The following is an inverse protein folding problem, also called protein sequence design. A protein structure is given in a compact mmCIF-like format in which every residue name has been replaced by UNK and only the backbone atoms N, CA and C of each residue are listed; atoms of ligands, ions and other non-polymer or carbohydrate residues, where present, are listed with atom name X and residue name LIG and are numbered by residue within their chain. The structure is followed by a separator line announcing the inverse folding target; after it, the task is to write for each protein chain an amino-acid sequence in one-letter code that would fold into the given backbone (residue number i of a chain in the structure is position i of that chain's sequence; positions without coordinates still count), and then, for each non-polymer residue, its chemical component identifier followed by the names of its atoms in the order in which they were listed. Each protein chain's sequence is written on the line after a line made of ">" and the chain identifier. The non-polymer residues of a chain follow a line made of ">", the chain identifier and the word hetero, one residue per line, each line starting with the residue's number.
data_IF_105518376351
#
_entry.id   IF_105518376351
#
_cell.length_a   1.000
_cell.length_b   1.000
_cell.length_c   1.000
_cell.angle_alpha   90.00
_cell.angle_beta   90.00
_cell.angle_gamma   90.00
#
_symmetry.space_group_name_H-M   'P 1'
#
loop_
_entity.id
_entity.type
_entity.pdbx_description
1 polymer ?
#
# COMPACT_ATOMS: atom_id res chain seq x y z
N UNK A 1 0.22 15.45 17.46
CA UNK A 1 -0.53 15.07 16.31
C UNK A 1 -1.92 15.48 15.38
N UNK A 2 -1.86 16.65 14.59
CA UNK A 2 -3.01 17.14 14.16
C UNK A 2 -3.95 16.32 13.23
N UNK A 3 -4.17 15.25 14.10
CA UNK A 3 -5.15 14.14 13.11
C UNK A 3 -5.80 13.92 14.09
N UNK A 4 -7.28 13.11 13.94
CA UNK A 4 -8.40 12.49 14.49
C UNK A 4 -8.07 11.13 14.41
N UNK A 5 -7.64 10.49 15.69
CA UNK A 5 -7.11 9.60 16.28
C UNK A 5 -8.53 8.39 16.04
N UNK A 6 -9.89 8.58 15.90
CA UNK A 6 -11.09 7.89 15.62
C UNK A 6 -11.10 7.38 14.78
N UNK A 7 -10.42 8.43 13.17
CA UNK A 7 -10.54 7.35 11.78
C UNK A 7 -9.65 6.22 11.65
N UNK A 8 -9.80 5.38 11.46
CA UNK A 8 -9.64 4.13 10.08
C UNK A 8 -8.71 5.48 9.53
N UNK A 9 -7.70 5.35 9.66
CA UNK A 9 -6.59 5.29 8.54
C UNK A 9 -4.87 5.48 8.72
N UNK A 10 -4.85 5.51 7.59
CA UNK A 10 -3.08 5.77 7.33
C UNK A 10 -2.73 6.66 6.04
N UNK A 11 -1.56 7.02 6.14
CA UNK A 11 -1.24 8.28 5.76
C UNK A 11 0.65 8.68 5.79
N UNK A 12 0.85 9.12 4.59
CA UNK A 12 2.34 9.74 4.60
C UNK A 12 2.38 11.21 4.96
N UNK A 13 2.81 11.94 5.81
CA UNK A 13 3.20 13.00 6.18
C UNK A 13 4.54 13.19 5.34
N UNK A 14 4.71 14.53 4.13
CA UNK A 14 5.87 14.47 3.83
C UNK A 14 6.56 15.67 4.75
N UNK A 15 6.02 16.67 4.92
CA UNK A 15 6.88 17.42 6.02
C UNK A 15 6.91 17.06 7.11
N UNK A 16 6.82 16.08 7.44
CA UNK A 16 7.52 14.88 8.84
C UNK A 16 8.38 13.89 8.72
N UNK A 17 8.15 13.86 7.67
CA UNK A 17 8.37 12.32 7.03
C UNK A 17 8.11 11.38 7.38
N UNK A 18 6.99 10.67 7.68
CA UNK A 18 6.85 10.02 8.34
C UNK A 18 5.07 9.45 7.60
N UNK A 19 5.32 7.85 8.27
CA UNK A 19 4.24 7.32 7.70
C UNK A 19 3.63 7.59 9.22
N UNK A 20 2.03 7.27 9.17
CA UNK A 20 1.45 6.98 10.62
C UNK A 20 0.29 6.56 10.01
N UNK A 21 -0.27 5.58 11.06
CA UNK A 21 -0.91 4.41 11.73
C UNK A 21 -2.09 5.58 12.70
N UNK A 22 -3.48 5.65 12.71
CA UNK A 22 -4.34 5.70 13.18
C UNK A 22 -4.55 4.44 14.22
N UNK A 23 -5.13 4.97 15.33
CA UNK A 23 -4.90 3.37 16.62
C UNK A 23 -6.09 2.39 16.23
N UNK A 24 -6.75 3.26 15.78
CA UNK A 24 -8.16 2.19 15.03
C UNK A 24 -7.81 1.52 13.88
N UNK A 25 -6.58 1.53 13.39
CA UNK A 25 -6.15 0.92 12.16
C UNK A 25 -5.45 -0.27 12.92
N UNK A 26 -5.62 -0.01 13.72
CA UNK A 26 -4.51 -1.51 14.59
C UNK A 26 -5.73 -3.14 15.18
N UNK A 27 -6.83 -2.95 14.44
CA UNK A 27 -8.00 -4.18 14.75
C UNK A 27 -8.50 -4.46 13.28
N UNK A 28 -9.24 -5.92 13.68
CA UNK A 28 -9.73 -6.22 12.48
C UNK A 28 -10.09 -5.28 11.20
N UNK A 29 -9.75 -6.06 10.45
CA UNK A 29 -9.05 -6.75 9.42
C UNK A 29 -7.85 -6.81 9.50
N UNK A 30 -7.08 -5.65 9.70
CA UNK A 30 -5.73 -5.24 9.29
C UNK A 30 -4.79 -5.75 10.56
N UNK A 31 -5.17 -5.95 11.51
CA UNK A 31 -4.16 -5.96 12.80
C UNK A 31 -4.93 -7.35 13.81
N UNK A 32 -4.93 -8.06 14.46
CA UNK A 32 -4.74 -8.43 15.95
C UNK A 32 -3.62 -9.87 16.22
N UNK A 33 -3.48 -9.29 17.60
CA UNK A 33 -2.35 -10.06 18.02
C UNK A 33 -2.31 -12.03 17.66
N UNK A 34 -3.42 -12.31 17.72
CA UNK A 34 -3.11 -13.62 17.29
C UNK A 34 -2.87 -14.36 15.88
N UNK A 35 -3.53 -13.58 14.69
CA UNK A 35 -2.86 -13.53 13.70
C UNK A 35 -1.90 -14.35 13.39
N UNK A 36 -1.65 -14.75 12.02
CA UNK A 36 -0.51 -15.58 11.81
C UNK A 36 0.17 -14.08 10.55
N UNK A 37 1.77 -14.09 11.11
CA UNK A 37 2.62 -13.21 10.72
C UNK A 37 2.22 -12.99 8.94
N UNK A 38 1.83 -14.16 8.10
CA UNK A 38 1.40 -14.05 6.78
C UNK A 38 0.58 -12.88 6.57
N UNK A 39 -0.62 -13.11 7.62
CA UNK A 39 -1.82 -12.18 7.78
C UNK A 39 -1.36 -10.97 7.50
N UNK A 40 -0.90 -10.46 9.03
CA UNK A 40 -0.53 -9.32 9.26
C UNK A 40 0.43 -8.63 8.50
N UNK A 41 1.39 -9.29 7.79
CA UNK A 41 2.15 -8.81 6.68
C UNK A 41 1.28 -8.40 5.41
N UNK A 42 0.18 -9.39 4.85
CA UNK A 42 -0.15 -8.91 3.83
C UNK A 42 -1.38 -7.99 4.43
N UNK A 43 -1.66 -7.59 4.86
CA UNK A 43 -2.52 -6.35 5.56
C UNK A 43 -1.68 -5.61 6.34
N UNK A 44 -1.64 -5.12 7.20
CA UNK A 44 -1.18 -4.33 7.64
C UNK A 44 0.75 -3.53 7.05
N UNK A 45 1.22 -4.96 7.18
CA UNK A 45 2.80 -4.79 6.51
C UNK A 45 2.18 -4.42 4.91
N UNK A 46 1.12 -4.60 4.25
CA UNK A 46 0.83 -3.93 2.84
C UNK A 46 0.39 -2.22 3.22
N UNK A 47 -0.06 -2.05 4.31
CA UNK A 47 -0.15 -0.23 4.60
C UNK A 47 0.73 0.50 4.74
N UNK A 48 1.60 -0.43 5.85
CA UNK A 48 3.03 0.37 6.12
C UNK A 48 3.61 0.74 4.50
N UNK A 49 3.51 -0.37 4.09
CA UNK A 49 4.81 -0.57 2.51
C UNK A 49 4.40 0.67 1.80
N UNK A 50 2.43 0.50 1.30
CA UNK A 50 2.15 1.81 0.86
C UNK A 50 2.54 3.24 1.64
N UNK A 51 2.42 3.38 2.47
CA UNK A 51 2.96 4.44 2.87
C UNK A 51 4.13 5.05 2.55
N UNK A 52 4.90 4.45 3.07
CA UNK A 52 6.53 4.81 3.26
C UNK A 52 6.82 4.68 1.48
N UNK A 53 5.52 4.21 0.58
CA UNK A 53 6.29 4.73 -0.98
C UNK A 53 5.66 6.05 -1.29
N UNK A 54 4.77 6.66 -0.74
CA UNK A 54 4.14 8.11 -0.94
C UNK A 54 5.86 8.75 -0.80
N UNK A 55 6.72 8.53 0.07
CA UNK A 55 7.61 9.28 0.21
C UNK A 55 9.00 9.33 -1.37
N UNK A 56 8.54 8.42 -2.41
CA UNK A 56 9.65 8.77 -3.29
C UNK A 56 8.75 9.02 -4.41
N UNK A 57 7.61 9.19 -4.74
CA UNK A 57 6.90 10.06 -6.15
C UNK A 57 6.40 10.89 -5.93
N UNK A 58 6.02 12.14 -6.64
CA UNK A 58 5.51 12.77 -7.12
C UNK A 58 4.15 13.60 -6.26
N UNK A 59 3.50 13.87 -4.79
CA UNK A 59 4.60 14.70 -4.69
C UNK A 59 5.66 14.74 -3.42
N UNK A 60 6.18 13.97 -2.83
CA UNK A 60 6.89 13.00 -1.78
C UNK A 60 7.68 13.77 -2.45
N UNK A 61 8.81 12.86 -3.47
CA UNK A 61 10.12 12.77 -4.08
C UNK A 61 10.43 14.30 -4.56
N UNK A 62 9.61 15.21 -4.09
CA UNK A 62 10.43 16.86 -4.13
C UNK A 62 10.51 17.64 -2.67
N UNK A 63 10.32 16.72 -1.73
CA UNK A 63 10.99 16.48 -0.35
C UNK A 63 11.98 15.72 0.32
N UNK A 64 13.05 16.63 0.99
CA UNK A 64 13.89 15.92 1.24
C UNK A 64 13.35 15.27 2.81
N UNK A 65 14.55 14.64 3.33
CA UNK A 65 14.96 13.74 4.79
C UNK A 65 14.16 14.31 5.83
N UNK A 66 14.57 15.69 6.03
CA UNK A 66 13.53 16.97 6.85
C UNK A 66 12.21 17.51 6.49
N UNK A 67 11.88 16.78 5.86
CA UNK A 67 10.51 17.33 4.86
C UNK A 67 10.80 18.71 4.09
N UNK A 68 11.71 19.07 3.95
CA UNK A 68 12.09 20.98 3.03
C UNK A 68 11.89 20.32 1.69
N UNK A 69 11.16 21.30 0.47
CA UNK A 69 11.17 21.37 -0.94
C UNK A 69 12.37 21.59 -1.39
N UNK A 70 13.01 20.28 -1.79
CA UNK A 70 14.37 20.39 -2.17
C UNK A 70 14.86 19.20 -3.42
N UNK A 71 15.29 19.82 -4.33
CA UNK A 71 15.41 18.81 -5.66
C UNK A 71 16.66 17.72 -5.40
N UNK A 72 16.46 16.81 -4.62
CA UNK A 72 17.72 16.06 -3.85
C UNK A 72 17.83 14.69 -5.45
N UNK A 73 17.84 14.63 -6.01
CA UNK A 73 17.55 13.53 -6.81
C UNK A 73 18.70 13.97 -8.09
N UNK A 74 19.53 13.15 -8.58
CA UNK A 74 20.56 13.27 -9.50
C UNK A 74 19.37 13.43 -11.03
N UNK A 75 20.24 13.94 -11.84
CA UNK A 75 19.32 13.66 -13.25
C UNK A 75 19.15 12.46 -13.63
N UNK A 76 20.04 11.89 -13.25
CA UNK A 76 20.35 10.16 -14.18
C UNK A 76 18.94 9.47 -13.02
N UNK A 77 18.74 9.75 -11.68
CA UNK A 77 17.93 9.11 -11.05
C UNK A 77 16.66 9.16 -11.67
N UNK A 78 16.31 10.65 -11.55
CA UNK A 78 15.22 10.97 -12.06
C UNK A 78 14.68 10.58 -13.28
N UNK A 79 15.14 10.14 -14.69
CA UNK A 79 15.40 9.57 -15.90
C UNK A 79 14.81 8.24 -15.32
N UNK A 80 15.47 7.80 -14.34
CA UNK A 80 15.27 6.14 -14.26
C UNK A 80 13.89 5.99 -13.70
N UNK A 81 13.48 6.89 -12.92
CA UNK A 81 12.11 6.69 -12.16
C UNK A 81 11.10 7.49 -13.10
N UNK A 82 11.40 8.45 -13.88
CA UNK A 82 10.48 8.85 -15.29
C UNK A 82 9.69 7.70 -16.06
N UNK A 83 10.97 6.58 -16.03
CA UNK A 83 10.64 5.38 -17.25
C UNK A 83 9.53 4.49 -16.26
N UNK A 84 9.99 4.35 -15.47
CA UNK A 84 9.07 3.57 -13.67
C UNK A 84 7.60 4.18 -13.76
N UNK A 85 7.40 5.04 -13.82
CA UNK A 85 6.31 6.01 -13.60
C UNK A 85 5.47 6.08 -14.84
N UNK A 86 6.07 5.89 -15.79
CA UNK A 86 5.94 6.15 -17.57
C UNK A 86 4.59 4.02 -17.62
N UNK A 87 6.02 3.24 -16.69
CA UNK A 87 5.49 1.80 -17.31
C UNK A 87 4.08 1.68 -16.57
N UNK A 88 4.05 2.29 -15.27
CA UNK A 88 2.93 2.20 -14.07
C UNK A 88 1.81 2.54 -15.37
N UNK A 89 1.79 3.86 -15.12
CA UNK A 89 0.66 4.75 -16.52
C UNK A 89 0.24 4.13 -17.57
N UNK A 90 1.08 3.37 -18.38
CA UNK A 90 0.80 2.63 -19.14
C UNK A 90 0.08 1.25 -19.04
N UNK A 91 0.27 0.65 -17.71
CA UNK A 91 -0.35 -0.60 -16.97
C UNK A 91 -2.05 -0.17 -17.21
N UNK A 92 -2.43 1.21 -16.13
CA UNK A 92 -3.45 1.23 -16.28
C UNK A 92 -4.53 2.34 -17.35
N UNK A 93 -4.02 2.51 -18.64
CA UNK A 93 -3.83 3.35 -19.48
C UNK A 93 -5.11 2.56 -20.22
N UNK A 94 -6.33 3.11 -20.01
CA UNK A 94 -7.30 2.72 -21.55
C UNK A 94 -8.16 1.52 -20.68
N UNK A 95 -8.14 1.01 -19.21
CA UNK A 95 -8.56 0.11 -18.29
C UNK A 95 -10.16 0.82 -18.21
N UNK A 96 -10.86 -0.04 -18.09
CA UNK A 96 -12.27 0.63 -17.52
C UNK A 96 -12.81 -0.35 -16.46
N UNK A 97 -13.19 0.74 -15.00
CA UNK A 97 -13.56 -0.26 -14.07
C UNK A 97 -14.69 -0.54 -13.71
N UNK A 98 -15.10 -1.76 -13.31
CA UNK A 98 -15.90 -2.86 -13.93
C UNK A 98 -17.47 -2.30 -13.46
N UNK A 99 -17.41 -1.84 -12.35
CA UNK A 99 -19.05 -1.11 -11.30
C UNK A 99 -18.92 0.09 -12.09
N UNK A 100 -18.28 1.13 -12.17
CA UNK A 100 -18.26 2.36 -12.74
C UNK A 100 -18.21 2.72 -14.49
N UNK A 101 -18.23 1.44 -15.11
CA UNK A 101 -18.04 1.35 -16.00
C UNK A 101 -17.01 2.74 -16.54
N UNK A 102 -16.14 3.26 -15.73
CA UNK A 102 -15.39 4.40 -16.26
C UNK A 102 -14.01 4.11 -16.60
N UNK A 103 -13.63 4.87 -17.39
CA UNK A 103 -11.88 4.70 -17.52
C UNK A 103 -11.33 5.21 -16.58
N UNK A 104 -10.46 4.60 -16.31
CA UNK A 104 -9.46 5.01 -15.21
C UNK A 104 -8.72 5.99 -15.77
N UNK A 105 -8.15 7.23 -14.67
CA UNK A 105 -7.48 8.17 -15.17
C UNK A 105 -6.19 7.75 -14.63
N UNK A 106 -5.43 7.07 -15.56
CA UNK A 106 -3.99 7.01 -15.21
C UNK A 106 -2.98 8.03 -14.38
N UNK A 107 -3.49 9.25 -14.78
CA UNK A 107 -2.45 10.01 -14.39
C UNK A 107 -2.52 10.83 -12.82
N UNK A 108 -4.21 10.58 -12.62
CA UNK A 108 -5.00 11.04 -11.30
C UNK A 108 -4.21 10.08 -10.25
N UNK A 109 -4.86 8.38 -10.78
CA UNK A 109 -4.52 7.40 -9.89
C UNK A 109 -2.74 7.25 -9.62
N UNK A 110 -1.82 7.75 -10.34
CA UNK A 110 -0.50 7.10 -10.53
C UNK A 110 -0.02 7.03 -9.51
N UNK A 111 -0.33 7.84 -8.67
CA UNK A 111 0.52 7.88 -6.85
C UNK A 111 0.38 6.74 -6.32
N UNK A 112 -1.10 6.62 -5.92
CA UNK A 112 -1.84 4.89 -5.69
C UNK A 112 -1.03 4.21 -5.85
N UNK A 113 -1.59 3.77 -7.05
CA UNK A 113 -0.94 2.42 -8.11
C UNK A 113 0.71 2.66 -7.57
N UNK A 114 1.03 3.32 -7.69
CA UNK A 114 2.57 3.22 -7.70
C UNK A 114 2.81 2.76 -6.15
N UNK A 115 2.55 3.41 -5.16
CA UNK A 115 2.32 2.97 -3.84
C UNK A 115 1.77 1.61 -3.49
N UNK A 116 0.60 1.36 -4.09
CA UNK A 116 0.22 -0.17 -4.18
C UNK A 116 0.75 -1.53 -4.62
N UNK A 117 1.91 -0.96 -5.31
CA UNK A 117 2.48 -1.85 -6.06
C UNK A 117 3.64 -2.22 -5.78
N UNK A 118 4.13 -1.39 -5.06
CA UNK A 118 5.78 -0.97 -4.17
C UNK A 118 5.21 -1.10 -2.87
N UNK A 119 3.92 -1.33 -1.75
CA UNK A 119 3.59 -1.36 -0.82
C UNK A 119 3.55 -3.31 -0.90
N UNK A 120 2.88 -3.81 -1.93
CA UNK A 120 2.82 -5.04 -2.19
C UNK A 120 4.06 -5.80 -2.41
N UNK A 121 5.00 -5.53 -2.92
CA UNK A 121 6.40 -5.69 -2.93
C UNK A 121 7.45 -5.55 -2.05
N UNK A 122 7.33 -4.84 -1.29
CA UNK A 122 8.23 -4.40 0.20
C UNK A 122 7.08 -5.50 1.34
N UNK A 123 6.07 -5.26 1.67
CA UNK A 123 5.72 -6.13 2.55
C UNK A 123 5.69 -7.62 1.96
N UNK A 124 5.85 -7.91 0.70
CA UNK A 124 5.71 -9.31 0.38
C UNK A 124 7.31 -9.69 1.08
N UNK A 125 8.85 -9.33 0.43
CA UNK A 125 9.61 -9.06 0.74
C UNK A 125 9.96 -9.14 2.11
N UNK A 126 9.52 -8.47 3.31
CA UNK A 126 9.69 -8.10 4.53
C UNK A 126 8.92 -9.68 4.80
N UNK A 127 7.85 -10.12 4.74
CA UNK A 127 7.07 -11.62 4.82
C UNK A 127 7.91 -12.65 4.97
N UNK A 128 8.96 -12.98 3.68
CA UNK A 128 9.38 -13.81 3.41
C UNK A 128 10.90 -13.79 4.22
N UNK A 129 11.49 -12.82 4.46
CA UNK A 129 12.37 -12.80 5.64
C UNK A 129 11.76 -12.85 6.83
N UNK A 130 10.86 -12.81 6.88
CA UNK A 130 10.25 -12.99 8.59
C UNK A 130 10.07 -14.56 8.70
N UNK A 131 9.41 -15.12 7.28
CA UNK A 131 9.58 -16.79 7.76
C UNK A 131 10.78 -17.40 7.92
N UNK A 132 11.92 -16.76 6.97
CA UNK A 132 13.35 -17.64 7.12
C UNK A 132 13.98 -17.01 8.36
N UNK A 133 13.26 -16.12 9.50
CA UNK A 133 13.96 -15.74 10.79
C UNK A 133 12.86 -16.35 11.49
N UNK A 134 12.02 -16.40 11.18
CA UNK A 134 10.83 -17.40 12.51
C UNK A 134 10.37 -18.90 11.91
N UNK A 135 11.01 -19.54 11.24
CA UNK A 135 10.92 -20.79 10.47
C UNK A 135 9.46 -21.74 11.23
N UNK A 136 9.81 -21.60 11.74
CA UNK A 136 8.42 -22.73 13.17
C UNK A 136 7.44 -21.82 13.56
N UNK A 137 7.46 -20.86 12.84
CA UNK A 137 6.08 -19.90 13.31
C UNK A 137 4.33 -20.49 12.93
N UNK A 138 3.76 -20.65 13.71
CA UNK A 138 2.42 -21.22 12.60
C UNK A 138 1.77 -20.44 11.61
N UNK A 139 1.58 -20.50 10.55
CA UNK A 139 0.52 -19.91 9.56
C UNK A 139 -0.49 -20.57 8.86
N UNK A 140 -1.21 -20.56 10.18
CA UNK A 140 -2.55 -20.86 9.54
C UNK A 140 -3.77 -20.35 10.36
N UNK A 141 -5.22 -20.43 9.64
CA UNK A 141 -6.33 -19.55 10.06
C UNK A 141 -7.05 -20.92 10.75
N UNK A 142 -7.83 -20.54 11.84
CA UNK A 142 -8.67 -22.04 11.85
C UNK A 142 -10.14 -21.79 10.81
N UNK A 143 -10.83 -22.55 10.31
CA UNK A 143 -11.50 -22.82 9.27
C UNK A 143 -10.87 -22.88 7.94
N UNK A 144 -9.88 -22.34 7.66
CA UNK A 144 -9.17 -22.44 6.42
C UNK A 144 -7.81 -23.60 5.95
N UNK A 145 -8.27 -24.48 5.06
CA UNK A 145 -7.47 -25.46 5.08
C UNK A 145 -5.96 -25.13 4.42
N UNK A 146 -5.58 -23.79 3.74
CA UNK A 146 -4.74 -22.89 3.31
C UNK A 146 -3.30 -23.09 4.45
N UNK A 147 -2.50 -23.38 4.47
CA UNK A 147 -1.30 -23.26 4.97
C UNK A 147 0.11 -23.35 4.70
N UNK A 148 0.00 -22.64 3.10
CA UNK A 148 1.20 -21.71 2.72
C UNK A 148 1.08 -20.53 2.84
N UNK A 149 2.41 -20.03 3.77
CA UNK A 149 2.21 -18.80 4.16
C UNK A 149 2.43 -17.41 2.99
N UNK A 150 2.75 -17.87 2.03
CA UNK A 150 2.75 -17.19 0.37
C UNK A 150 1.40 -16.78 0.15
N UNK A 151 0.99 -17.87 0.20
CA UNK A 151 -0.85 -17.60 -0.15
C UNK A 151 -2.05 -17.12 0.37
N UNK A 152 -0.99 -17.57 1.60
CA UNK A 152 -2.28 -17.33 3.00
C UNK A 152 -1.77 -15.15 2.94
N UNK A 153 -0.86 -15.10 2.74
CA UNK A 153 -0.49 -13.50 2.45
C UNK A 153 -1.57 -12.49 1.39
N UNK A 154 -1.07 -13.08 0.30
CA UNK A 154 -2.19 -12.58 -0.75
C UNK A 154 -3.67 -12.71 -0.67
N UNK A 155 -3.72 -14.36 -0.07
CA UNK A 155 -5.60 -14.18 0.50
C UNK A 155 -5.92 -12.93 1.24
N UNK A 156 -5.11 -12.64 2.83
CA UNK A 156 -5.13 -11.36 3.81
C UNK A 156 -5.09 -10.29 3.09
N UNK A 157 -3.85 -9.94 1.91
CA UNK A 157 -3.94 -8.78 1.10
C UNK A 157 -5.57 -8.36 0.13
N UNK A 158 -5.92 -9.31 -0.44
CA UNK A 158 -7.06 -9.46 -1.43
C UNK A 158 -8.23 -9.26 -0.35
N UNK A 159 -8.48 -9.84 0.50
CA UNK A 159 -9.67 -9.89 1.84
C UNK A 159 -9.57 -8.43 2.32
N UNK A 160 -8.39 -7.78 2.37
CA UNK A 160 -8.30 -6.21 3.40
C UNK A 160 -9.63 -5.03 1.78
N UNK A 161 -9.40 -5.67 0.47
CA UNK A 161 -9.64 -4.77 -0.15
C UNK A 161 -11.60 -4.94 -0.20
N UNK A 162 -12.15 -6.02 0.22
CA UNK A 162 -13.42 -6.52 0.25
C UNK A 162 -14.32 -5.22 1.24
N UNK A 163 -14.97 -4.53 -0.09
CA UNK A 163 -15.84 -2.97 0.40
C UNK A 163 -16.81 -3.31 -0.85
N UNK A 164 -17.84 -2.93 -0.23
CA UNK A 164 -19.38 -2.30 -0.58
C UNK A 164 -19.77 -0.96 -0.70
N UNK A 165 -18.71 -0.62 -2.09
CA UNK A 165 -18.85 0.74 -1.57
C UNK A 165 -20.18 1.05 -2.67
N UNK A 166 -20.54 2.36 -2.49
CA UNK A 166 -21.48 3.27 -3.23
C UNK A 166 -20.82 3.50 -4.33
N UNK A 167 -21.63 3.58 -5.43
CA UNK A 167 -21.62 3.50 -7.02
C UNK A 167 -20.73 5.14 -6.84
N UNK A 168 -21.00 6.26 -6.11
CA UNK A 168 -21.19 7.88 -5.98
C UNK A 168 -18.90 7.81 -5.91
N UNK A 169 -18.75 6.75 -4.54
CA UNK A 169 -17.60 6.68 -3.88
C UNK A 169 -16.43 5.72 -4.85
N UNK A 170 -16.65 5.17 -6.02
CA UNK A 170 -15.85 4.68 -6.80
C UNK A 170 -15.70 5.54 -7.50
N UNK A 171 -16.67 6.46 -8.23
CA UNK A 171 -16.34 7.96 -9.35
C UNK A 171 -15.29 8.42 -8.90
N UNK A 172 -15.28 8.49 -7.53
CA UNK A 172 -14.05 9.58 -6.98
C UNK A 172 -12.59 8.96 -6.86
N UNK A 173 -12.58 7.15 -7.21
CA UNK A 173 -11.52 6.88 -7.04
C UNK A 173 -11.03 6.40 -8.37
N UNK A 174 -11.96 6.51 -9.52
CA UNK A 174 -11.50 6.21 -10.52
C UNK A 174 -10.95 7.62 -11.34
N UNK A 175 -11.85 8.65 -11.60
CA UNK A 175 -11.53 9.94 -11.45
C UNK A 175 -10.15 10.60 -11.86
#
# INVERSE_FOLDING_TARGET
>A
WPHDLTKVNAYYSKLENSAVLTAVILQHPFYSYGLPSSVKMGTLGWILGHELNHAFYDPGSNYDEYGNKNNWWTKEAKKNFTIREKCVKDLYKGQIEEETCLKINETQTFNENIADIKGLKTAFEAHRRHLLQFPNETQRLPCLNESNPDKLFFISLAYSFCQNDQLAELRDIVL
#
